data_IF_190938222872
#
_entry.id   IF_190938222872
#
_cell.length_a   1.000
_cell.length_b   1.000
_cell.length_c   1.000
_cell.angle_alpha   90.00
_cell.angle_beta   90.00
_cell.angle_gamma   90.00
#
_symmetry.space_group_name_H-M   'P 1'
#
loop_
_entity.id
_entity.type
_entity.pdbx_description
1 polymer ?
#
# COMPACT_ATOMS: atom_id res chain seq x y z
N UNK A 1 48.03 22.65 11.73
CA UNK A 1 48.98 21.82 11.34
C UNK A 1 49.52 21.72 10.34
N UNK A 2 50.55 21.62 9.14
CA UNK A 2 50.96 21.74 8.46
C UNK A 2 51.28 19.77 7.90
N UNK A 3 50.37 19.58 6.40
CA UNK A 3 50.43 18.12 6.18
C UNK A 3 51.75 17.88 5.98
N UNK A 4 52.27 16.84 6.05
CA UNK A 4 53.62 16.35 5.07
C UNK A 4 53.49 15.61 4.06
N UNK A 5 53.77 16.43 2.50
CA UNK A 5 53.31 15.67 1.75
C UNK A 5 54.10 14.41 0.90
N UNK A 6 54.67 13.76 1.64
CA UNK A 6 55.77 12.70 1.73
C UNK A 6 55.18 11.56 2.23
N UNK A 7 53.85 11.70 3.44
CA UNK A 7 52.74 10.91 4.26
C UNK A 7 52.38 9.57 3.19
N UNK A 8 52.32 8.56 2.95
CA UNK A 8 51.86 7.88 1.92
C UNK A 8 50.56 6.70 3.09
N UNK A 9 50.42 7.24 4.40
CA UNK A 9 49.79 6.55 5.18
C UNK A 9 50.91 5.24 5.99
N UNK A 10 50.12 4.56 6.79
CA UNK A 10 50.74 3.47 7.27
C UNK A 10 51.33 2.39 6.17
N UNK A 11 52.89 1.94 6.26
CA UNK A 11 53.34 0.82 5.68
C UNK A 11 51.96 -0.34 5.96
N UNK A 12 51.97 -0.98 4.82
CA UNK A 12 51.32 -2.70 4.70
C UNK A 12 51.96 -3.22 3.96
N UNK A 13 53.10 -4.66 4.37
CA UNK A 13 53.68 -5.21 3.64
C UNK A 13 52.72 -5.74 2.36
N UNK A 14 52.91 -6.48 1.24
CA UNK A 14 52.28 -6.66 0.13
C UNK A 14 51.54 -8.14 0.46
N UNK A 15 50.31 -8.74 0.06
CA UNK A 15 49.95 -9.91 -0.02
C UNK A 15 50.79 -11.15 -0.80
N UNK A 16 51.45 -12.04 -0.42
CA UNK A 16 51.86 -12.96 -0.82
C UNK A 16 51.27 -14.16 -0.59
N UNK A 17 50.92 -15.02 -1.88
CA UNK A 17 50.46 -16.19 -1.86
C UNK A 17 51.07 -17.53 -1.05
N UNK A 18 50.60 -18.12 0.16
CA UNK A 18 51.12 -18.93 1.38
C UNK A 18 51.28 -20.55 0.28
N UNK A 19 52.50 -20.49 0.33
CA UNK A 19 52.92 -21.96 -1.03
C UNK A 19 52.71 -22.98 0.21
N UNK A 20 52.56 -22.88 1.89
CA UNK A 20 51.69 -23.79 2.42
C UNK A 20 50.65 -24.40 2.48
N UNK A 21 49.60 -23.44 1.76
CA UNK A 21 47.82 -23.46 1.60
C UNK A 21 47.68 -24.54 0.74
N UNK A 22 47.26 -25.63 1.95
CA UNK A 22 46.51 -27.59 1.39
C UNK A 22 45.24 -26.90 1.42
N UNK A 23 44.51 -25.56 0.51
CA UNK A 23 43.05 -25.02 0.76
C UNK A 23 42.33 -25.36 1.88
N UNK A 24 40.76 -25.18 1.56
CA UNK A 24 39.93 -25.09 2.65
C UNK A 24 39.85 -26.39 3.72
N UNK A 25 40.18 -26.54 4.79
CA UNK A 25 39.98 -27.84 5.39
C UNK A 25 38.71 -28.20 5.26
N UNK A 26 38.61 -29.26 4.93
CA UNK A 26 37.29 -30.69 4.91
C UNK A 26 37.83 -32.10 6.10
N UNK A 27 36.51 -32.37 6.52
CA UNK A 27 36.50 -33.86 7.57
C UNK A 27 37.00 -34.97 6.21
N UNK A 28 37.59 -35.85 6.54
CA UNK A 28 37.44 -36.92 5.69
C UNK A 28 36.47 -38.27 5.58
N UNK A 29 35.74 -38.58 3.92
CA UNK A 29 34.93 -39.26 3.77
C UNK A 29 35.28 -40.42 4.48
N UNK A 30 34.55 -41.33 5.42
CA UNK A 30 34.77 -42.46 5.90
C UNK A 30 33.35 -43.34 5.79
N UNK A 31 33.61 -44.84 4.96
CA UNK A 31 32.29 -45.38 4.63
C UNK A 31 31.69 -45.24 5.96
N UNK A 32 30.22 -45.36 6.04
CA UNK A 32 29.04 -45.22 6.70
C UNK A 32 28.79 -46.74 7.22
N UNK A 33 29.45 -47.38 8.21
CA UNK A 33 28.57 -48.78 8.26
C UNK A 33 27.41 -49.64 8.08
N UNK A 34 26.90 -48.33 8.70
CA UNK A 34 25.00 -48.46 8.73
C UNK A 34 24.38 -48.02 7.17
N UNK A 35 25.18 -47.84 6.08
CA UNK A 35 24.97 -47.83 5.12
C UNK A 35 23.98 -49.10 4.11
N UNK A 36 22.67 -48.65 3.74
CA UNK A 36 21.71 -49.67 2.98
C UNK A 36 21.20 -49.18 1.87
N UNK A 37 20.85 -50.11 0.46
CA UNK A 37 19.95 -49.12 0.13
C UNK A 37 18.71 -50.77 0.00
N UNK A 38 17.24 -49.74 -0.38
CA UNK A 38 16.07 -50.50 -0.29
C UNK A 38 15.58 -50.75 -1.72
N UNK A 39 14.94 -51.27 -2.79
CA UNK A 39 14.83 -51.30 -4.07
C UNK A 39 13.20 -50.87 -3.79
N UNK A 40 12.62 -51.11 -2.50
CA UNK A 40 11.23 -51.34 -2.59
C UNK A 40 11.70 -50.66 -0.79
N UNK A 41 10.95 -49.78 -0.29
CA UNK A 41 10.20 -48.93 1.05
C UNK A 41 8.56 -50.13 1.36
N UNK A 42 8.96 -50.91 2.71
CA UNK A 42 7.74 -51.71 2.84
C UNK A 42 7.10 -50.74 3.98
N UNK A 43 5.88 -50.40 4.13
CA UNK A 43 4.87 -49.32 4.45
C UNK A 43 3.79 -50.20 5.19
N UNK A 44 3.28 -49.41 6.47
CA UNK A 44 2.57 -50.45 7.60
C UNK A 44 1.05 -49.56 6.27
N UNK A 45 -0.06 -50.41 6.40
CA UNK A 45 -1.15 -49.78 5.92
C UNK A 45 -1.73 -48.96 6.48
N UNK A 46 -2.11 -47.69 5.44
CA UNK A 46 -2.45 -46.33 5.37
C UNK A 46 -3.65 -46.73 5.53
N UNK A 47 -4.12 -46.06 7.50
CA UNK A 47 -5.46 -46.16 7.49
C UNK A 47 -6.53 -44.72 7.34
N UNK A 48 -5.96 -43.38 7.82
CA UNK A 48 -6.73 -42.68 7.56
C UNK A 48 -5.61 -41.56 6.97
N UNK A 49 -6.37 -40.58 6.72
CA UNK A 49 -6.05 -39.32 6.43
C UNK A 49 -6.28 -37.90 7.38
N UNK A 50 -4.96 -37.27 7.63
CA UNK A 50 -4.96 -35.55 8.17
C UNK A 50 -4.33 -34.73 7.31
N UNK A 51 -5.49 -33.84 8.10
CA UNK A 51 -4.77 -32.11 6.83
C UNK A 51 -3.98 -31.42 8.41
N UNK A 52 -2.72 -31.50 8.05
CA UNK A 52 -2.10 -30.24 9.58
C UNK A 52 -1.46 -29.40 9.03
N UNK A 53 -2.11 -28.32 9.14
CA UNK A 53 -1.51 -27.06 8.35
C UNK A 53 -1.26 -25.80 9.40
N UNK A 54 -0.30 -25.08 9.42
CA UNK A 54 -0.32 -23.55 10.09
C UNK A 54 -0.45 -22.48 9.31
N UNK A 55 -1.52 -21.96 9.54
CA UNK A 55 -1.42 -20.89 8.53
C UNK A 55 -2.22 -19.19 9.85
N UNK A 56 -2.18 -18.38 9.04
CA UNK A 56 -2.46 -16.82 9.94
C UNK A 56 -3.56 -16.44 9.26
N UNK A 57 -4.46 -17.23 7.77
CA UNK A 57 -5.49 -17.11 6.97
C UNK A 57 -6.34 -17.74 7.44
N UNK A 58 -7.82 -17.45 7.16
CA UNK A 58 -8.95 -18.41 7.49
C UNK A 58 -9.54 -18.31 5.71
N UNK A 59 -10.38 -18.90 5.80
CA UNK A 59 -10.81 -19.38 4.44
C UNK A 59 -10.25 -20.17 3.37
N UNK A 60 -9.28 -21.12 3.64
CA UNK A 60 -9.00 -22.43 3.69
C UNK A 60 -9.80 -23.60 2.97
N UNK A 61 -10.27 -23.83 1.75
CA UNK A 61 -11.13 -24.52 1.52
C UNK A 61 -10.62 -25.99 0.73
N UNK A 62 -10.87 -27.28 1.50
CA UNK A 62 -10.57 -28.67 1.09
C UNK A 62 -11.27 -29.54 0.47
N UNK A 63 -11.40 -30.18 -0.99
CA UNK A 63 -12.48 -30.60 -1.67
C UNK A 63 -11.85 -31.85 -2.23
N UNK A 64 -12.31 -33.08 -2.76
CA UNK A 64 -12.29 -33.52 -3.70
C UNK A 64 -10.67 -34.35 -3.69
N UNK A 65 -10.84 -35.03 -2.04
CA UNK A 65 -9.26 -35.67 -1.65
C UNK A 65 -9.36 -37.20 -2.51
N UNK A 66 -8.90 -37.42 -2.96
CA UNK A 66 -9.08 -38.63 -4.09
C UNK A 66 -7.87 -39.91 -3.45
N UNK A 67 -7.69 -40.86 -3.39
CA UNK A 67 -6.33 -41.89 -2.96
C UNK A 67 -6.96 -43.44 -3.95
N UNK A 68 -6.24 -43.48 -4.45
CA UNK A 68 -5.74 -44.49 -5.77
C UNK A 68 -4.51 -44.56 -5.87
N UNK A 69 -4.84 -46.17 -6.47
CA UNK A 69 -3.54 -47.03 -6.73
C UNK A 69 -2.73 -46.89 -7.96
N UNK A 70 -3.27 -46.19 -9.00
CA UNK A 70 -3.19 -46.18 -10.23
C UNK A 70 -3.72 -44.47 -11.10
N UNK A 71 -2.76 -44.78 -11.29
CA UNK A 71 -2.85 -42.64 -12.37
C UNK A 71 -4.01 -42.45 -13.15
N UNK A 72 -4.51 -43.74 -13.89
CA UNK A 72 -5.57 -43.74 -14.65
C UNK A 72 -7.29 -43.20 -14.44
N UNK A 73 -6.97 -43.74 -12.79
CA UNK A 73 -8.20 -43.17 -11.91
C UNK A 73 -8.65 -42.03 -11.42
N UNK A 74 -6.86 -41.18 -11.22
CA UNK A 74 -6.61 -39.73 -10.84
C UNK A 74 -7.01 -39.28 -12.10
N UNK A 75 -6.37 -39.59 -13.22
CA UNK A 75 -6.96 -38.62 -14.38
C UNK A 75 -8.34 -38.64 -14.82
N UNK A 76 -9.41 -40.13 -14.72
CA UNK A 76 -10.44 -40.15 -15.25
C UNK A 76 -11.34 -38.74 -13.83
N UNK A 77 -10.98 -39.13 -12.94
CA UNK A 77 -11.70 -38.08 -11.95
C UNK A 77 -11.79 -36.71 -12.11
N UNK A 78 -10.27 -36.49 -12.72
CA UNK A 78 -9.96 -35.17 -13.38
C UNK A 78 -10.67 -34.56 -13.90
N UNK A 79 -10.89 -35.62 -15.13
CA UNK A 79 -11.42 -35.23 -16.50
C UNK A 79 -13.20 -35.09 -16.22
N UNK A 80 -13.73 -36.11 -15.39
CA UNK A 80 -15.54 -36.25 -15.36
C UNK A 80 -15.48 -35.44 -13.93
N UNK A 81 -14.89 -34.74 -13.21
CA UNK A 81 -15.58 -34.24 -11.59
C UNK A 81 -14.83 -33.21 -11.65
N UNK A 82 -13.46 -32.64 -11.37
CA UNK A 82 -12.67 -31.74 -10.88
C UNK A 82 -12.98 -30.43 -12.33
N UNK A 83 -12.51 -31.00 -13.57
CA UNK A 83 -12.22 -30.56 -14.68
C UNK A 83 -13.49 -29.25 -14.83
N UNK A 84 -14.54 -29.69 -15.07
CA UNK A 84 -16.09 -29.27 -15.47
C UNK A 84 -16.63 -27.86 -14.21
N UNK A 85 -16.39 -28.41 -13.23
CA UNK A 85 -15.99 -27.24 -11.75
C UNK A 85 -15.62 -26.09 -11.50
N UNK A 86 -14.07 -26.80 -12.29
CA UNK A 86 -12.97 -25.81 -12.02
C UNK A 86 -12.85 -24.78 -13.15
N UNK A 87 -13.19 -24.99 -14.00
CA UNK A 87 -13.84 -24.14 -15.48
C UNK A 87 -15.00 -23.10 -14.79
N UNK A 88 -15.83 -23.13 -14.36
CA UNK A 88 -17.39 -22.30 -14.23
C UNK A 88 -16.64 -21.74 -12.60
N UNK A 89 -15.92 -22.30 -12.02
CA UNK A 89 -15.02 -21.55 -10.65
C UNK A 89 -14.17 -20.68 -11.58
N UNK A 90 -13.31 -20.87 -12.09
CA UNK A 90 -12.32 -19.68 -12.98
C UNK A 90 -12.85 -18.81 -13.67
N UNK A 91 -13.92 -19.06 -14.70
CA UNK A 91 -15.05 -18.05 -15.04
C UNK A 91 -15.41 -17.10 -13.99
N UNK A 92 -16.18 -17.31 -12.78
CA UNK A 92 -16.79 -16.34 -11.73
C UNK A 92 -15.87 -15.55 -11.33
N UNK A 93 -14.48 -16.65 -10.78
CA UNK A 93 -13.56 -15.68 -10.02
C UNK A 93 -13.25 -14.53 -10.92
N UNK A 94 -12.88 -14.64 -12.39
CA UNK A 94 -12.29 -13.45 -13.31
C UNK A 94 -13.65 -12.40 -13.16
N UNK A 95 -15.01 -13.00 -13.55
CA UNK A 95 -15.70 -11.47 -13.69
C UNK A 95 -15.80 -10.84 -11.87
N UNK A 96 -15.89 -11.46 -11.00
CA UNK A 96 -15.61 -11.40 -9.68
C UNK A 96 -14.27 -10.08 -9.70
N UNK A 97 -13.19 -10.59 -10.08
CA UNK A 97 -12.09 -9.94 -10.11
C UNK A 97 -12.35 -8.60 -11.22
N UNK A 98 -12.52 -8.53 -12.48
CA UNK A 98 -12.86 -7.45 -13.38
C UNK A 98 -14.04 -6.55 -12.66
N UNK A 99 -15.24 -7.17 -11.94
CA UNK A 99 -16.00 -5.89 -11.33
C UNK A 99 -15.25 -5.72 -10.04
N UNK A 100 -14.63 -6.45 -9.28
CA UNK A 100 -13.92 -5.04 -8.62
C UNK A 100 -12.98 -4.44 -8.51
N UNK A 101 -11.95 -4.22 -9.60
CA UNK A 101 -11.20 -3.94 -10.46
C UNK A 101 -12.05 -2.35 -10.61
N UNK A 102 -13.03 -2.27 -10.52
CA UNK A 102 -14.14 -1.13 -11.68
C UNK A 102 -15.11 -0.53 -10.85
N UNK A 103 -16.03 -1.00 -10.02
CA UNK A 103 -17.34 -0.68 -9.43
C UNK A 103 -16.92 0.49 -8.18
N UNK A 104 -15.85 0.39 -7.12
CA UNK A 104 -15.77 1.14 -6.28
C UNK A 104 -15.16 2.37 -5.90
N UNK A 105 -15.10 3.36 -7.29
CA UNK A 105 -14.66 4.34 -7.70
C UNK A 105 -15.24 4.86 -9.03
N UNK A 106 -14.97 4.30 -9.80
CA UNK A 106 -15.30 4.71 -11.38
C UNK A 106 -16.58 4.62 -11.55
N UNK A 107 -17.42 3.40 -10.71
CA UNK A 107 -18.83 3.30 -10.85
C UNK A 107 -19.70 4.80 -10.22
N UNK A 108 -18.88 5.37 -9.07
CA UNK A 108 -18.95 6.72 -8.53
C UNK A 108 -18.99 7.57 -9.02
N UNK A 109 -17.60 8.13 -9.58
CA UNK A 109 -17.28 9.25 -10.23
C UNK A 109 -18.08 9.67 -11.64
N UNK A 110 -18.28 8.27 -11.94
CA UNK A 110 -19.39 8.25 -13.58
C UNK A 110 -20.38 9.15 -13.36
N UNK A 111 -21.36 8.62 -12.11
CA UNK A 111 -22.65 9.28 -11.60
C UNK A 111 -22.75 10.67 -11.24
N UNK A 112 -21.47 11.48 -10.38
CA UNK A 112 -21.11 12.50 -9.99
C UNK A 112 -20.71 13.09 -11.69
N UNK A 113 -19.83 12.80 -12.31
CA UNK A 113 -20.01 13.89 -13.72
C UNK A 113 -21.27 13.56 -14.40
N UNK A 114 -22.28 12.93 -14.19
CA UNK A 114 -23.36 12.35 -15.03
C UNK A 114 -24.08 13.89 -14.38
N UNK A 115 -24.62 13.86 -12.99
CA UNK A 115 -24.96 15.10 -12.38
C UNK A 115 -24.35 16.75 -12.61
N UNK A 116 -23.23 17.09 -12.91
CA UNK A 116 -22.35 17.66 -13.15
C UNK A 116 -22.83 18.58 -14.52
N UNK A 117 -22.83 17.90 -15.38
CA UNK A 117 -23.24 17.61 -17.03
C UNK A 117 -24.86 18.29 -16.60
N UNK A 118 -25.45 17.79 -16.01
CA UNK A 118 -26.85 17.86 -16.02
C UNK A 118 -27.60 19.18 -15.14
N UNK A 119 -26.44 19.89 -14.20
CA UNK A 119 -26.26 21.02 -13.68
C UNK A 119 -25.93 22.74 -14.19
N UNK A 120 -24.86 22.26 -15.33
CA UNK A 120 -24.32 22.66 -16.34
C UNK A 120 -25.19 23.43 -17.56
N UNK A 121 -26.33 22.53 -17.57
CA UNK A 121 -27.75 22.77 -18.61
C UNK A 121 -28.96 23.66 -18.08
N UNK A 122 -28.59 24.38 -16.41
CA UNK A 122 -29.71 24.42 -15.88
C UNK A 122 -29.56 26.23 -16.77
N UNK A 123 -30.62 26.79 -17.40
CA UNK A 123 -30.57 27.96 -17.95
C UNK A 123 -29.93 29.29 -17.20
N UNK A 124 -29.92 29.22 -15.59
CA UNK A 124 -29.50 30.22 -14.54
C UNK A 124 -28.58 30.54 -15.03
N UNK A 125 -27.72 29.38 -15.51
CA UNK A 125 -25.76 28.99 -15.34
C UNK A 125 -25.67 29.71 -17.11
N UNK A 126 -26.12 30.10 -17.92
CA UNK A 126 -26.32 29.82 -19.25
C UNK A 126 -25.05 30.74 -19.47
N UNK A 127 -25.13 31.68 -18.92
CA UNK A 127 -23.80 32.63 -19.26
C UNK A 127 -22.51 32.09 -18.89
N UNK A 128 -22.30 31.24 -17.88
CA UNK A 128 -20.78 30.39 -17.07
C UNK A 128 -21.06 28.60 -17.82
N UNK A 129 -21.77 28.56 -18.68
CA UNK A 129 -21.86 27.24 -19.05
C UNK A 129 -20.46 26.80 -19.67
N UNK A 130 -19.86 27.64 -20.96
CA UNK A 130 -18.82 26.82 -21.71
C UNK A 130 -17.55 26.63 -20.56
N UNK A 131 -17.31 27.75 -19.13
CA UNK A 131 -16.48 27.39 -18.51
C UNK A 131 -16.90 26.48 -17.09
N UNK A 132 -18.12 26.28 -16.72
CA UNK A 132 -18.25 25.06 -16.02
C UNK A 132 -18.11 23.99 -17.28
N UNK A 133 -18.59 23.67 -18.12
CA UNK A 133 -18.04 22.61 -19.02
C UNK A 133 -16.29 22.08 -19.34
N UNK A 134 -15.68 22.73 -19.45
CA UNK A 134 -14.78 22.69 -19.55
C UNK A 134 -13.93 22.57 -17.97
N UNK A 135 -14.52 23.33 -17.44
CA UNK A 135 -13.63 22.87 -15.73
C UNK A 135 -14.51 20.90 -15.49
N UNK A 136 -15.55 20.46 -15.71
CA UNK A 136 -15.75 18.87 -15.55
C UNK A 136 -15.26 18.65 -16.51
N UNK A 137 -15.34 18.74 -18.06
CA UNK A 137 -14.18 17.80 -19.11
C UNK A 137 -12.44 17.32 -18.45
N UNK A 138 -12.04 18.50 -17.79
CA UNK A 138 -10.50 18.66 -17.39
C UNK A 138 -10.91 18.38 -16.19
N UNK A 139 -12.21 17.71 -15.15
CA UNK A 139 -11.84 17.29 -14.06
C UNK A 139 -12.27 15.95 -14.25
N UNK A 140 -12.57 15.08 -15.38
CA UNK A 140 -12.42 14.08 -15.95
C UNK A 140 -11.55 13.36 -15.98
N UNK A 141 -10.83 13.87 -17.08
CA UNK A 141 -9.54 13.71 -17.36
C UNK A 141 -8.40 13.61 -16.33
N UNK A 142 -8.64 14.25 -15.09
CA UNK A 142 -7.51 14.39 -14.46
C UNK A 142 -8.14 14.38 -12.57
N UNK A 143 -8.48 13.10 -12.24
CA UNK A 143 -8.50 12.42 -11.07
C UNK A 143 -7.80 12.97 -9.75
N UNK A 144 -6.88 13.52 -9.95
CA UNK A 144 -6.17 14.27 -8.64
C UNK A 144 -6.83 16.03 -8.21
N UNK A 145 -7.17 16.44 -9.59
CA UNK A 145 -8.09 17.83 -9.47
C UNK A 145 -9.25 17.65 -9.42
N UNK A 146 -10.01 16.73 -9.51
CA UNK A 146 -11.31 17.04 -9.60
C UNK A 146 -12.38 17.03 -8.49
N UNK A 147 -11.51 17.46 -7.33
CA UNK A 147 -12.57 17.92 -6.00
C UNK A 147 -12.30 19.30 -5.71
N UNK A 148 -11.30 19.66 -6.22
CA UNK A 148 -11.29 21.25 -6.51
C UNK A 148 -11.90 21.86 -7.46
N UNK A 149 -12.09 21.14 -8.53
CA UNK A 149 -12.92 22.01 -9.76
C UNK A 149 -14.70 21.76 -8.84
N UNK A 150 -14.93 20.40 -8.27
CA UNK A 150 -16.61 20.70 -8.22
C UNK A 150 -16.61 21.55 -6.84
N UNK A 151 -15.90 21.86 -6.05
CA UNK A 151 -15.13 22.71 -5.09
C UNK A 151 -15.83 24.04 -5.54
N UNK A 152 -14.93 24.59 -6.65
CA UNK A 152 -15.22 25.72 -6.91
C UNK A 152 -16.04 26.21 -8.18
N UNK A 153 -17.30 24.90 -8.36
CA UNK A 153 -18.39 24.92 -9.75
C UNK A 153 -19.29 25.24 -8.30
N UNK A 154 -19.01 24.72 -7.06
CA UNK A 154 -20.18 25.00 -6.00
C UNK A 154 -20.38 26.33 -5.81
N UNK A 155 -18.75 27.17 -5.42
CA UNK A 155 -19.42 28.51 -5.34
C UNK A 155 -19.41 29.30 -6.48
N UNK A 156 -19.01 29.02 -7.71
CA UNK A 156 -19.98 29.77 -8.85
C UNK A 156 -21.60 29.49 -8.54
N UNK A 157 -21.58 29.00 -8.18
CA UNK A 157 -23.21 28.44 -7.72
C UNK A 157 -23.96 29.14 -7.30
N UNK A 158 -23.40 28.92 -5.52
CA UNK A 158 -23.34 29.71 -4.43
C UNK A 158 -23.80 31.64 -4.79
N UNK A 159 -22.80 31.96 -5.50
CA UNK A 159 -22.38 33.06 -5.81
C UNK A 159 -23.44 33.81 -6.65
N UNK A 160 -23.82 32.66 -8.13
CA UNK A 160 -25.04 33.26 -8.25
C UNK A 160 -26.53 32.94 -7.84
N UNK A 161 -26.35 32.37 -7.07
CA UNK A 161 -27.68 32.10 -6.15
C UNK A 161 -27.51 33.54 -5.09
N UNK A 162 -26.38 33.86 -4.68
CA UNK A 162 -26.61 34.62 -3.63
C UNK A 162 -27.13 36.12 -4.59
N UNK A 163 -26.64 36.55 -5.55
CA UNK A 163 -26.24 37.02 -6.22
C UNK A 163 -28.16 37.47 -6.78
N UNK A 164 -28.69 36.77 -7.00
CA UNK A 164 -30.35 36.47 -7.53
C UNK A 164 -31.43 36.49 -6.20
N UNK A 165 -30.62 36.48 -4.93
CA UNK A 165 -31.96 36.37 -3.66
C UNK A 165 -31.33 38.05 -3.54
N UNK A 166 -30.21 38.72 -3.43
CA UNK A 166 -30.03 40.03 -2.45
C UNK A 166 -29.75 40.78 -3.44
N UNK A 167 -29.49 40.57 -5.07
CA UNK A 167 -28.53 41.41 -5.77
C UNK A 167 -29.38 42.75 -6.39
N UNK A 168 -30.53 43.15 -5.43
CA UNK A 168 -31.55 44.09 -5.32
C UNK A 168 -31.79 45.37 -5.20
N UNK A 169 -30.47 46.18 -5.16
CA UNK A 169 -30.52 47.95 -4.95
C UNK A 169 -29.45 48.14 -5.95
N UNK A 170 -29.55 49.57 -6.35
CA UNK A 170 -28.94 50.66 -7.55
C UNK A 170 -28.40 51.27 -6.30
N UNK A 171 -27.11 51.67 -6.57
CA UNK A 171 -26.40 53.01 -5.98
C UNK A 171 -26.78 54.40 -6.00
N UNK A 172 -26.73 55.31 -4.75
CA UNK A 172 -27.15 56.52 -5.17
C UNK A 172 -25.35 56.94 -5.03
N UNK A 173 -25.01 57.98 -6.25
CA UNK A 173 -23.97 58.87 -5.47
C UNK A 173 -24.57 60.13 -5.09
N UNK A 174 -22.91 60.22 -3.75
CA UNK A 174 -22.97 61.75 -3.70
C UNK A 174 -21.25 61.53 -3.11
N UNK A 175 -20.76 62.83 -3.23
CA UNK A 175 -19.62 63.54 -3.09
C UNK A 175 -19.56 64.62 -2.22
N UNK A 176 -18.41 64.48 -0.97
CA UNK A 176 -17.66 65.17 -0.39
C UNK A 176 -16.75 64.74 0.76
N UNK A 177 -15.57 65.35 0.50
CA UNK A 177 -14.59 65.19 1.49
C UNK A 177 -14.34 67.37 1.82
N UNK A 178 -13.65 67.26 2.64
CA UNK A 178 -12.37 66.53 3.67
C UNK A 178 -13.02 66.62 5.13
N UNK A 179 -12.33 66.48 6.59
CA UNK A 179 -11.16 66.58 7.04
C UNK A 179 -10.90 65.67 8.14
N UNK A 180 -9.84 65.47 9.05
CA UNK A 180 -7.95 65.88 8.90
C UNK A 180 -7.51 64.82 8.97
N UNK A 181 -5.99 65.05 9.06
CA UNK A 181 -4.95 63.67 9.42
C UNK A 181 -4.44 63.51 10.68
N UNK A 182 -3.61 62.70 10.96
CA UNK A 182 -2.23 63.10 11.42
C UNK A 182 -1.79 61.02 11.42
N UNK A 183 -0.63 61.06 11.50
CA UNK A 183 0.21 59.60 11.39
C UNK A 183 1.17 59.37 12.13
N UNK A 184 1.52 57.99 12.81
CA UNK A 184 2.55 57.58 12.78
C UNK A 184 2.87 55.92 12.95
N UNK A 185 4.28 55.50 12.56
CA UNK A 185 4.63 54.21 13.08
C UNK A 185 4.81 53.91 14.92
N UNK A 186 4.52 52.74 14.99
CA UNK A 186 5.61 52.12 15.19
C UNK A 186 5.26 50.59 15.55
N UNK A 187 6.54 49.60 15.57
CA UNK A 187 6.47 48.48 15.81
C UNK A 187 6.49 47.38 17.54
N UNK A 188 6.69 46.83 17.67
CA UNK A 188 7.20 45.17 18.54
C UNK A 188 6.65 45.30 19.59
N UNK A 189 6.40 43.63 19.74
CA UNK A 189 6.82 42.92 20.84
C UNK A 189 5.56 42.42 22.21
N UNK A 190 5.85 41.15 23.04
CA UNK A 190 5.41 40.73 24.02
C UNK A 190 3.93 40.47 24.03
N UNK A 191 3.36 39.37 24.46
CA UNK A 191 4.06 38.27 25.29
C UNK A 191 2.65 37.44 25.24
N UNK A 192 2.55 36.08 26.00
CA UNK A 192 3.94 35.17 26.41
C UNK A 192 2.09 34.16 26.84
N UNK A 193 3.00 32.48 26.70
CA UNK A 193 2.60 31.38 26.82
C UNK A 193 1.43 30.86 27.01
N UNK A 194 0.41 29.69 27.46
CA UNK A 194 1.63 28.50 27.69
C UNK A 194 0.56 27.22 26.62
N UNK A 195 1.18 26.19 26.15
CA UNK A 195 1.81 25.19 26.54
C UNK A 195 0.99 24.78 27.76
N UNK A 196 0.74 23.44 27.01
CA UNK A 196 0.79 21.74 27.47
C UNK A 196 1.11 20.77 26.73
N UNK A 197 1.73 19.74 27.06
CA UNK A 197 2.20 18.42 26.70
C UNK A 197 1.84 17.28 27.41
N UNK A 198 1.78 16.24 26.96
CA UNK A 198 1.51 14.97 27.68
C UNK A 198 2.03 13.62 26.52
N UNK A 199 3.74 13.41 27.02
CA UNK A 199 4.64 12.20 26.35
C UNK A 199 3.87 10.64 27.56
N UNK A 200 3.74 9.57 27.09
CA UNK A 200 4.55 8.75 28.08
C UNK A 200 4.67 7.58 26.87
N UNK A 201 6.05 7.68 27.23
CA UNK A 201 6.79 6.21 26.66
C UNK A 201 7.13 5.25 28.20
N UNK A 202 6.83 3.87 28.02
CA UNK A 202 7.16 3.03 27.76
C UNK A 202 6.76 1.19 28.09
N UNK A 203 7.61 0.27 27.48
CA UNK A 203 8.77 0.16 28.60
C UNK A 203 9.52 -1.15 27.23
N UNK A 204 10.69 -1.46 27.72
CA UNK A 204 11.40 -2.59 26.90
C UNK A 204 11.83 -3.65 28.25
N UNK A 205 11.67 -4.92 27.77
CA UNK A 205 12.51 -6.00 28.36
C UNK A 205 13.10 -6.83 27.46
N UNK A 206 13.89 -7.45 27.15
CA UNK A 206 15.30 -8.03 26.80
C UNK A 206 15.22 -9.41 27.58
N UNK A 207 15.23 -10.11 26.88
CA UNK A 207 15.39 -11.77 27.28
C UNK A 207 16.46 -12.38 26.66
N UNK A 208 17.79 -12.05 28.34
CA UNK A 208 19.00 -12.42 28.05
C UNK A 208 18.94 -13.79 28.28
N UNK A 209 19.62 -15.30 27.54
CA UNK A 209 19.50 -16.72 27.70
C UNK A 209 20.68 -16.76 28.54
N UNK A 210 20.86 -17.10 29.97
CA UNK A 210 21.66 -17.62 30.56
C UNK A 210 23.01 -19.15 29.98
N UNK A 211 23.94 -19.09 30.39
CA UNK A 211 24.89 -19.76 29.88
C UNK A 211 24.45 -21.41 30.03
N UNK A 212 25.28 -21.93 29.31
CA UNK A 212 25.22 -23.98 29.26
C UNK A 212 26.25 -24.35 30.38
N UNK A 213 25.51 -25.09 31.52
CA UNK A 213 26.27 -25.59 32.24
C UNK A 213 27.32 -26.62 31.45
N UNK A 214 28.85 -26.70 31.57
CA UNK A 214 29.79 -27.89 31.16
C UNK A 214 29.47 -29.41 32.35
N UNK A 215 29.49 -30.10 30.95
CA UNK A 215 29.36 -31.45 32.21
C UNK A 215 30.37 -31.80 32.57
N UNK A 216 31.06 -33.00 33.78
CA UNK A 216 31.98 -33.06 34.48
C UNK A 216 32.06 -34.58 34.24
N UNK A 217 33.11 -35.00 33.77
CA UNK A 217 32.83 -36.19 32.99
C UNK A 217 33.47 -37.39 34.36
N UNK A 218 33.25 -38.58 34.26
CA UNK A 218 33.65 -39.92 35.09
C UNK A 218 33.26 -41.21 34.28
#
# INVERSE_FOLDING_TARGET
>A
MKMNPAYKGKWSAPLIDNPNYKGIWKPQEIPNPDYFELDKPDFEPIAAVGIEIWTMQDGILFDNILIAKNDKVAESYRETTWKPKFEVEKEKQKAEDESTDSDGLSGVQKKVFDVLYKVADIPFLSEYKLQILDLIEKAEKQPNITIGVIVSILVIILTVLFRLLFGGKKQPKVEKNPEVAETSNNQSTSGEKAEEEEEEEEEKEGTAAPPRRRRRDT
#
